data_IF_438909223346
#
_entry.id   IF_438909223346
#
_cell.length_a   1.000
_cell.length_b   1.000
_cell.length_c   1.000
_cell.angle_alpha   90.00
_cell.angle_beta   90.00
_cell.angle_gamma   90.00
#
_symmetry.space_group_name_H-M   'P 1'
#
loop_
_entity.id
_entity.type
_entity.pdbx_description
1 polymer ?
#
# COMPACT_ATOMS: atom_id res chain seq x y z
N UNK A 1 -13.23 89.31 36.29
CA UNK A 1 -13.98 87.68 36.86
C UNK A 1 -14.79 87.14 35.66
N UNK A 2 -14.90 86.11 35.19
CA UNK A 2 -14.99 85.32 33.49
C UNK A 2 -16.77 85.52 33.54
N UNK A 3 -17.41 85.26 32.34
CA UNK A 3 -17.56 84.62 31.80
C UNK A 3 -17.46 84.44 30.35
N UNK A 4 -17.74 83.49 29.35
CA UNK A 4 -18.37 83.41 27.81
C UNK A 4 -18.23 81.90 28.12
N UNK A 5 -19.35 80.91 27.79
CA UNK A 5 -19.21 79.82 27.77
C UNK A 5 -19.82 79.38 26.14
N UNK A 6 -19.17 78.74 25.49
CA UNK A 6 -19.46 77.86 24.19
C UNK A 6 -19.43 76.62 24.64
N UNK A 7 -21.01 75.88 24.16
CA UNK A 7 -21.63 74.80 24.26
C UNK A 7 -20.91 73.59 22.97
N UNK A 8 -20.47 72.55 23.31
CA UNK A 8 -19.86 72.32 22.21
C UNK A 8 -20.76 70.72 22.23
N UNK A 9 -22.03 70.35 21.61
CA UNK A 9 -23.06 69.16 21.63
C UNK A 9 -22.10 68.31 21.30
N UNK A 10 -21.27 67.30 21.67
CA UNK A 10 -21.03 65.72 21.40
C UNK A 10 -21.72 64.97 21.54
N UNK A 11 -22.53 64.41 19.91
CA UNK A 11 -23.42 63.44 20.10
C UNK A 11 -22.75 62.37 20.81
N UNK A 12 -22.81 61.48 21.46
CA UNK A 12 -22.59 60.17 22.14
C UNK A 12 -23.03 59.52 20.89
N UNK A 13 -22.11 58.90 20.07
CA UNK A 13 -22.83 57.30 19.02
C UNK A 13 -22.46 55.77 19.99
N UNK A 14 -24.06 55.39 20.62
CA UNK A 14 -23.78 54.20 20.82
C UNK A 14 -23.02 53.37 19.72
N UNK A 15 -21.58 52.76 20.04
CA UNK A 15 -21.21 51.74 19.13
C UNK A 15 -21.75 50.71 19.13
N UNK A 16 -23.08 50.18 17.59
CA UNK A 16 -23.44 48.92 17.51
C UNK A 16 -22.55 47.55 17.68
N UNK A 17 -23.37 46.89 18.91
CA UNK A 17 -22.43 45.78 19.02
C UNK A 17 -22.17 45.03 18.15
N UNK A 18 -21.77 44.19 16.90
CA UNK A 18 -22.07 43.12 15.78
C UNK A 18 -21.48 41.89 17.29
N UNK A 19 -22.95 41.44 17.33
CA UNK A 19 -22.23 39.81 18.21
C UNK A 19 -21.99 39.19 17.02
N UNK A 20 -20.54 38.26 17.20
CA UNK A 20 -20.40 37.07 16.21
C UNK A 20 -21.75 36.23 16.18
N UNK A 21 -22.00 36.04 14.99
CA UNK A 21 -22.65 35.08 14.60
C UNK A 21 -22.44 34.05 15.72
N UNK A 22 -22.95 33.35 16.33
CA UNK A 22 -23.40 31.49 17.34
C UNK A 22 -22.29 30.77 15.83
N UNK A 23 -21.32 30.15 16.29
CA UNK A 23 -20.58 29.25 15.35
C UNK A 23 -21.39 27.97 14.85
N UNK A 24 -22.51 27.76 13.44
CA UNK A 24 -22.77 27.10 13.53
C UNK A 24 -21.89 25.78 13.74
N UNK A 25 -22.59 24.95 14.38
CA UNK A 25 -22.46 23.56 14.54
C UNK A 25 -22.44 23.19 13.53
N UNK A 26 -21.20 22.71 12.53
CA UNK A 26 -21.71 21.84 11.34
C UNK A 26 -22.77 20.99 11.89
N UNK A 27 -24.01 20.88 11.49
CA UNK A 27 -25.13 19.64 11.87
C UNK A 27 -23.87 18.18 11.65
N UNK A 28 -24.23 17.82 12.84
CA UNK A 28 -23.41 16.21 12.90
C UNK A 28 -23.63 15.53 11.78
N UNK A 29 -23.07 14.53 11.03
CA UNK A 29 -23.79 13.70 10.26
C UNK A 29 -24.62 12.49 10.88
N UNK A 30 -25.35 11.78 9.93
CA UNK A 30 -26.10 10.97 10.69
C UNK A 30 -26.45 9.72 9.80
N UNK A 31 -26.07 8.46 10.88
CA UNK A 31 -26.14 7.22 9.90
C UNK A 31 -27.52 6.76 10.19
N UNK A 32 -27.98 6.21 9.44
CA UNK A 32 -29.32 5.04 9.76
C UNK A 32 -28.74 3.87 9.44
N UNK A 33 -28.79 3.34 11.08
CA UNK A 33 -28.15 1.50 11.37
C UNK A 33 -29.74 0.82 11.51
N UNK A 34 -29.81 -0.20 10.42
CA UNK A 34 -31.10 -1.35 10.38
C UNK A 34 -30.65 -2.54 10.40
N UNK A 35 -30.89 -3.26 10.92
CA UNK A 35 -31.01 -4.72 10.82
C UNK A 35 -31.99 -5.00 9.69
N UNK A 36 -31.88 -5.80 8.91
CA UNK A 36 -33.00 -6.50 8.16
C UNK A 36 -32.33 -8.21 8.56
N UNK A 37 -33.65 -8.95 8.69
CA UNK A 37 -33.23 -10.39 8.98
C UNK A 37 -31.42 -10.76 9.90
N UNK A 38 -30.75 -10.96 9.39
CA UNK A 38 -29.71 -11.10 9.94
C UNK A 38 -28.22 -10.48 9.47
N UNK A 39 -28.61 -9.69 8.33
CA UNK A 39 -27.67 -8.17 7.78
C UNK A 39 -28.19 -6.95 8.42
N UNK A 40 -26.88 -6.50 8.91
CA UNK A 40 -27.02 -4.89 9.44
C UNK A 40 -27.14 -4.11 8.00
N UNK A 41 -27.72 -3.29 8.03
CA UNK A 41 -27.07 -2.22 6.71
C UNK A 41 -26.77 -0.58 7.54
N UNK A 42 -25.79 -0.06 7.45
CA UNK A 42 -25.72 0.86 7.34
C UNK A 42 -25.67 2.24 6.31
N UNK A 43 -26.38 3.45 6.61
CA UNK A 43 -26.55 3.98 5.43
C UNK A 43 -26.29 5.71 6.23
N UNK A 44 -25.52 6.20 5.96
CA UNK A 44 -24.69 7.46 5.97
C UNK A 44 -25.81 8.89 5.48
N UNK A 45 -25.72 9.88 5.67
CA UNK A 45 -26.22 11.33 4.99
C UNK A 45 -24.91 11.31 3.63
N UNK A 46 -24.97 13.06 3.49
CA UNK A 46 -24.56 13.37 2.20
C UNK A 46 -23.48 14.72 3.07
N UNK A 47 -23.72 14.30 4.61
CA UNK A 47 -22.19 15.28 5.71
C UNK A 47 -21.38 14.55 6.02
N UNK A 48 -20.06 15.05 6.54
CA UNK A 48 -19.21 13.62 7.16
C UNK A 48 -20.05 13.07 8.48
N UNK A 49 -19.46 11.64 8.00
CA UNK A 49 -19.48 10.73 9.46
C UNK A 49 -18.43 10.08 10.03
N UNK A 50 -18.73 10.01 11.70
CA UNK A 50 -17.31 9.24 11.82
C UNK A 50 -18.50 8.11 12.75
N UNK A 51 -18.24 6.87 12.74
CA UNK A 51 -18.39 5.72 13.25
C UNK A 51 -17.90 4.47 13.63
N UNK A 52 -17.72 4.16 14.93
CA UNK A 52 -17.18 2.69 15.23
C UNK A 52 -18.35 1.70 15.36
N UNK A 53 -17.90 0.87 14.82
CA UNK A 53 -18.70 -0.82 14.63
C UNK A 53 -17.99 -1.48 15.33
N UNK A 54 -18.85 -1.89 16.34
CA UNK A 54 -18.28 -3.04 17.07
C UNK A 54 -18.89 -4.73 18.02
N UNK A 55 -18.39 -5.25 18.02
CA UNK A 55 -19.02 -6.80 17.90
C UNK A 55 -19.04 -6.72 19.60
N UNK A 56 -20.65 -7.41 19.71
CA UNK A 56 -21.25 -7.07 21.05
C UNK A 56 -21.98 -8.70 21.65
N UNK A 57 -21.82 -8.96 22.49
CA UNK A 57 -22.35 -10.38 23.16
C UNK A 57 -23.36 -10.74 22.39
N UNK A 58 -23.00 -11.92 22.07
CA UNK A 58 -24.13 -13.20 21.63
C UNK A 58 -24.43 -12.60 19.97
N UNK A 59 -22.85 -12.32 19.71
CA UNK A 59 -22.73 -12.03 17.78
C UNK A 59 -23.78 -11.06 17.50
N UNK A 60 -24.43 -9.84 17.92
CA UNK A 60 -24.65 -8.87 18.33
C UNK A 60 -23.74 -7.72 17.50
N UNK A 61 -24.33 -6.55 17.24
CA UNK A 61 -23.29 -5.27 16.86
C UNK A 61 -23.77 -4.02 17.54
N UNK A 62 -22.90 -3.47 17.85
CA UNK A 62 -23.47 -2.23 18.31
C UNK A 62 -22.99 -1.17 17.37
N UNK A 63 -23.11 -0.27 16.90
CA UNK A 63 -22.91 1.17 16.29
C UNK A 63 -22.98 2.33 17.05
N UNK A 64 -21.85 3.14 17.04
CA UNK A 64 -21.16 3.72 18.08
C UNK A 64 -21.22 4.95 17.16
N UNK A 65 -22.06 6.35 17.32
CA UNK A 65 -21.47 7.47 16.54
C UNK A 65 -20.31 8.87 17.29
N UNK A 66 -18.94 9.36 17.08
CA UNK A 66 -18.35 9.78 17.82
C UNK A 66 -19.09 11.42 17.06
N UNK A 67 -18.73 11.82 16.02
CA UNK A 67 -19.60 13.12 15.63
C UNK A 67 -20.92 13.05 14.93
N UNK A 68 -20.97 11.78 15.09
CA UNK A 68 -22.10 11.00 14.00
C UNK A 68 -23.29 11.08 15.16
N UNK A 69 -25.16 11.23 14.82
CA UNK A 69 -25.83 10.30 15.41
C UNK A 69 -25.92 9.00 14.64
N UNK A 70 -26.51 8.28 15.49
CA UNK A 70 -27.34 7.39 14.92
C UNK A 70 -28.86 7.30 15.15
N UNK A 71 -29.60 6.78 13.66
CA UNK A 71 -30.83 6.72 13.86
C UNK A 71 -31.63 8.21 14.36
N UNK A 72 -30.55 9.23 14.33
CA UNK A 72 -31.10 10.61 14.97
C UNK A 72 -30.40 10.83 16.58
N UNK A 73 -29.68 9.54 17.07
CA UNK A 73 -29.83 9.65 18.56
C UNK A 73 -28.27 9.49 18.69
N UNK A 74 -28.16 9.93 20.01
CA UNK A 74 -26.28 10.20 20.03
C UNK A 74 -25.87 9.08 20.67
N UNK A 75 -26.84 7.83 21.28
CA UNK A 75 -26.52 6.75 21.98
C UNK A 75 -26.52 5.58 20.86
N UNK A 76 -25.42 4.50 21.09
CA UNK A 76 -25.00 3.88 20.40
C UNK A 76 -26.15 3.07 19.81
N UNK A 77 -26.50 2.41 18.71
CA UNK A 77 -27.50 1.32 18.64
C UNK A 77 -26.83 0.07 18.32
N UNK A 78 -27.22 -0.73 18.87
CA UNK A 78 -27.40 -2.19 18.98
C UNK A 78 -28.76 -3.30 18.97
N UNK A 79 -27.77 -3.93 17.82
CA UNK A 79 -28.69 -5.16 17.11
C UNK A 79 -29.58 -5.96 18.16
N UNK A 80 -30.81 -6.57 17.97
CA UNK A 80 -31.81 -6.98 18.67
C UNK A 80 -31.11 -8.44 18.77
N UNK A 81 -31.00 -8.70 17.83
CA UNK A 81 -30.41 -10.72 17.58
C UNK A 81 -29.21 -10.45 16.63
N UNK A 82 -28.10 -11.59 16.55
CA UNK A 82 -27.23 -12.00 15.85
C UNK A 82 -27.10 -11.36 14.65
N UNK A 83 -25.57 -10.59 14.17
CA UNK A 83 -25.39 -10.42 12.96
C UNK A 83 -24.28 -11.28 12.24
N UNK A 84 -24.86 -11.62 11.04
CA UNK A 84 -24.49 -12.42 10.06
C UNK A 84 -23.44 -11.73 8.97
N UNK A 85 -23.86 -10.50 8.52
CA UNK A 85 -23.23 -9.95 7.78
C UNK A 85 -23.43 -8.03 7.44
N UNK A 86 -22.67 -7.04 7.37
CA UNK A 86 -22.36 -5.92 6.88
C UNK A 86 -22.81 -5.36 5.82
N UNK A 87 -23.35 -4.34 5.18
CA UNK A 87 -23.21 -3.41 4.57
C UNK A 87 -23.29 -1.89 4.80
N UNK A 88 -22.45 -1.29 4.68
CA UNK A 88 -22.49 0.02 4.84
C UNK A 88 -22.11 0.73 3.83
N UNK A 89 -22.75 1.83 3.44
CA UNK A 89 -23.29 2.79 2.60
C UNK A 89 -22.77 4.33 3.44
N UNK A 90 -21.81 4.91 3.18
CA UNK A 90 -21.49 6.20 3.59
C UNK A 90 -22.14 7.38 2.57
N UNK A 91 -22.54 7.47 1.91
CA UNK A 91 -22.82 7.97 0.50
C UNK A 91 -22.38 9.34 0.22
N UNK A 92 -21.60 10.44 0.62
CA UNK A 92 -20.76 11.47 0.81
C UNK A 92 -20.43 12.39 1.92
N UNK A 93 -19.55 12.92 1.86
CA UNK A 93 -18.80 13.77 3.08
C UNK A 93 -17.90 13.11 3.31
N UNK A 94 -16.56 13.16 4.09
CA UNK A 94 -15.53 12.98 4.57
C UNK A 94 -15.96 12.08 5.49
N UNK A 95 -16.35 10.68 5.22
CA UNK A 95 -16.39 9.79 6.06
C UNK A 95 -15.00 8.77 6.69
N UNK A 96 -15.64 8.68 7.67
CA UNK A 96 -15.04 7.41 8.81
C UNK A 96 -15.71 6.59 9.81
N UNK A 97 -15.00 5.17 9.37
CA UNK A 97 -15.61 4.47 9.76
C UNK A 97 -14.53 3.08 10.19
N UNK A 98 -14.34 2.94 11.42
CA UNK A 98 -14.05 1.57 12.09
C UNK A 98 -14.52 0.51 12.44
N UNK A 99 -14.28 -1.00 11.86
CA UNK A 99 -14.50 -2.15 12.54
C UNK A 99 -14.12 -2.89 13.47
N UNK A 100 -14.18 -2.72 14.26
CA UNK A 100 -13.46 -3.01 15.75
C UNK A 100 -14.13 -2.98 17.47
N UNK A 101 -12.99 -3.36 17.87
CA UNK A 101 -13.43 -3.26 19.88
C UNK A 101 -12.17 -2.39 20.56
N UNK A 102 -11.52 -1.54 19.97
CA UNK A 102 -10.69 -1.23 20.32
C UNK A 102 -10.18 0.25 19.56
N UNK A 103 -10.95 1.24 20.69
CA UNK A 103 -10.61 2.65 19.79
C UNK A 103 -9.23 3.14 20.17
N UNK A 104 -8.06 2.47 20.10
CA UNK A 104 -6.80 2.48 19.83
C UNK A 104 -6.54 1.91 18.31
N UNK A 105 -6.69 1.25 18.39
CA UNK A 105 -6.75 0.35 16.58
C UNK A 105 -7.44 1.49 15.97
N UNK A 106 -8.26 1.68 16.25
CA UNK A 106 -9.23 2.69 15.16
C UNK A 106 -8.38 3.82 15.09
N UNK A 107 -8.26 4.11 16.04
CA UNK A 107 -7.34 5.82 15.98
C UNK A 107 -5.75 5.29 15.23
N UNK A 108 -5.41 4.41 15.94
CA UNK A 108 -3.82 4.07 14.54
C UNK A 108 -4.36 3.99 12.69
N UNK A 109 -5.78 3.08 12.71
CA UNK A 109 -6.12 3.18 11.59
C UNK A 109 -6.26 4.61 11.28
N UNK A 110 -7.17 5.40 11.96
CA UNK A 110 -7.66 6.74 11.11
C UNK A 110 -6.35 7.99 10.84
N UNK A 111 -5.16 7.52 11.65
CA UNK A 111 -4.16 8.20 11.92
C UNK A 111 -3.37 8.17 10.39
N UNK A 112 -3.08 6.70 10.15
CA UNK A 112 -3.03 5.69 9.08
C UNK A 112 -3.07 6.33 7.64
N UNK A 113 -4.50 6.14 7.60
CA UNK A 113 -5.67 6.73 6.30
C UNK A 113 -5.50 8.34 6.48
N UNK A 114 -5.17 8.98 7.12
CA UNK A 114 -4.94 10.43 6.71
C UNK A 114 -3.66 11.31 6.13
N UNK A 115 -2.96 9.70 5.69
CA UNK A 115 -1.81 9.87 4.67
C UNK A 115 -2.08 10.19 3.16
N UNK A 116 -3.40 9.34 2.75
CA UNK A 116 -3.74 9.48 1.79
C UNK A 116 -4.89 10.68 1.64
N UNK A 117 -5.20 11.42 2.69
CA UNK A 117 -5.94 12.58 2.32
C UNK A 117 -4.78 13.85 2.61
N UNK A 118 -3.82 14.16 3.06
CA UNK A 118 -3.03 15.02 3.23
C UNK A 118 -2.02 15.37 2.00
N UNK A 119 -1.75 16.28 1.77
CA UNK A 119 -0.73 16.89 0.65
C UNK A 119 0.55 16.66 0.88
N UNK A 120 1.51 15.88 -0.25
CA UNK A 120 2.64 15.03 0.13
C UNK A 120 3.64 15.76 0.81
N UNK A 121 3.64 17.27 1.41
CA UNK A 121 4.32 17.82 2.15
C UNK A 121 4.18 17.69 4.02
N UNK A 122 3.16 16.77 4.26
CA UNK A 122 2.70 16.88 5.97
C UNK A 122 3.06 15.75 6.39
N UNK A 123 4.03 14.79 6.23
CA UNK A 123 4.31 14.02 6.97
C UNK A 123 6.44 14.57 7.40
N UNK A 124 5.95 15.00 8.85
CA UNK A 124 7.32 15.56 8.99
C UNK A 124 7.90 14.30 9.89
N UNK A 125 7.73 12.85 10.27
CA UNK A 125 7.74 12.23 11.14
C UNK A 125 7.66 12.19 12.44
N UNK A 126 6.69 13.39 12.76
CA UNK A 126 6.75 13.42 14.10
C UNK A 126 5.29 12.32 14.61
N UNK A 127 5.55 11.28 15.16
CA UNK A 127 4.92 10.12 15.59
C UNK A 127 3.48 10.21 16.47
N UNK A 128 3.17 11.45 16.87
CA UNK A 128 2.14 12.40 17.74
C UNK A 128 1.62 13.30 17.29
N UNK A 129 1.28 13.39 16.66
CA UNK A 129 -0.56 13.68 15.98
C UNK A 129 -1.12 13.29 16.74
N UNK A 130 -2.14 14.15 17.39
CA UNK A 130 -3.11 13.92 18.82
C UNK A 130 -4.42 13.07 17.72
N UNK A 131 -4.89 11.46 17.98
CA UNK A 131 -6.54 10.86 17.94
C UNK A 131 -7.10 11.96 17.02
N UNK A 132 -7.48 12.12 16.16
CA UNK A 132 -8.69 13.20 15.84
C UNK A 132 -9.98 12.93 16.46
N UNK A 133 -10.13 12.07 17.68
CA UNK A 133 -10.74 12.49 18.56
C UNK A 133 -10.47 11.54 20.03
N UNK A 134 -11.46 11.91 21.06
CA UNK A 134 -10.99 11.49 22.37
C UNK A 134 -10.99 9.46 22.54
N UNK A 135 -10.04 8.83 22.36
CA UNK A 135 -9.75 7.62 22.13
C UNK A 135 -10.06 6.97 23.47
N UNK A 136 -9.82 7.93 25.05
CA UNK A 136 -10.54 7.45 25.92
C UNK A 136 -11.76 7.44 26.01
N UNK A 137 -12.61 8.09 25.96
CA UNK A 137 -14.24 8.67 25.70
C UNK A 137 -14.95 7.71 24.70
N UNK A 138 -14.22 7.22 23.58
CA UNK A 138 -14.74 5.93 22.39
C UNK A 138 -14.46 4.56 23.39
N UNK A 139 -13.24 4.65 24.20
CA UNK A 139 -13.41 2.83 25.06
C UNK A 139 -14.01 2.72 25.81
N UNK A 140 -14.85 3.93 26.79
CA UNK A 140 -15.78 4.05 27.17
C UNK A 140 -17.07 3.85 26.92
N UNK A 141 -17.24 4.16 25.75
CA UNK A 141 -18.51 3.87 24.99
C UNK A 141 -18.78 2.56 24.27
N UNK A 142 -17.43 1.90 23.76
CA UNK A 142 -17.47 0.82 23.75
C UNK A 142 -17.37 0.15 24.88
N UNK A 143 -16.96 -0.07 25.68
CA UNK A 143 -16.82 -0.86 26.90
C UNK A 143 -18.31 -1.36 27.56
N UNK A 144 -19.23 0.03 27.38
CA UNK A 144 -20.37 -0.05 28.01
C UNK A 144 -21.48 -1.07 27.05
N UNK A 145 -21.50 -1.23 25.60
CA UNK A 145 -22.31 -1.69 25.03
C UNK A 145 -21.39 -2.96 24.26
N UNK A 146 -20.39 -3.58 24.44
CA UNK A 146 -19.77 -4.59 24.04
C UNK A 146 -20.32 -6.12 24.47
N UNK A 147 -20.46 -5.88 25.87
CA UNK A 147 -20.97 -6.71 26.83
C UNK A 147 -19.45 -7.67 26.85
N UNK A 148 -18.22 -6.62 27.25
CA UNK A 148 -16.92 -7.84 27.48
C UNK A 148 -15.90 -8.47 26.24
N UNK A 149 -17.05 -8.36 25.13
CA UNK A 149 -16.26 -8.75 23.95
C UNK A 149 -15.28 -7.76 23.24
N UNK A 150 -14.29 -8.72 23.63
CA UNK A 150 -12.86 -7.51 22.74
C UNK A 150 -12.47 -7.66 21.63
N UNK A 151 -13.14 -8.71 20.82
CA UNK A 151 -12.58 -8.87 19.10
C UNK A 151 -13.86 -8.79 18.48
N UNK A 152 -13.74 -7.72 17.24
CA UNK A 152 -14.40 -7.44 16.59
C UNK A 152 -14.62 -9.22 15.30
N UNK A 153 -16.27 -9.49 15.48
CA UNK A 153 -16.34 -10.25 14.69
C UNK A 153 -17.18 -10.98 13.87
N UNK A 154 -17.40 -11.01 12.51
CA UNK A 154 -18.77 -11.33 12.00
C UNK A 154 -18.62 -12.73 11.15
N UNK A 155 -19.76 -13.40 11.25
CA UNK A 155 -19.56 -14.52 10.34
C UNK A 155 -19.52 -14.74 8.98
N UNK A 156 -20.02 -13.50 8.27
CA UNK A 156 -20.52 -13.30 7.13
C UNK A 156 -19.35 -12.83 6.32
N UNK A 157 -20.32 -11.72 5.41
CA UNK A 157 -19.34 -10.52 4.34
C UNK A 157 -19.49 -9.68 5.26
N UNK A 158 -18.60 -8.98 5.07
CA UNK A 158 -18.75 -7.09 5.51
C UNK A 158 -18.35 -6.18 3.68
N UNK A 159 -19.50 -4.87 3.94
CA UNK A 159 -19.13 -4.42 2.38
C UNK A 159 -19.11 -3.00 2.88
N UNK A 160 -17.69 -2.05 2.31
CA UNK A 160 -18.30 -0.98 2.63
C UNK A 160 -18.25 -0.40 1.74
N UNK A 161 -18.93 0.66 0.76
CA UNK A 161 -19.26 1.98 0.08
C UNK A 161 -18.98 3.06 0.81
N UNK A 162 -18.00 4.06 0.71
CA UNK A 162 -17.75 5.40 1.28
C UNK A 162 -18.23 6.54 0.90
N UNK A 163 -18.14 7.02 -0.87
CA UNK A 163 -18.71 7.67 -1.75
C UNK A 163 -18.17 8.93 -2.21
N UNK A 164 -18.70 10.14 -1.82
CA UNK A 164 -18.26 11.06 -2.44
C UNK A 164 -17.57 11.71 -1.22
N UNK A 165 -16.31 12.35 -0.91
CA UNK A 165 -15.34 12.73 0.32
C UNK A 165 -14.32 12.18 0.57
N UNK A 166 -13.39 12.80 1.29
CA UNK A 166 -12.24 12.08 1.65
C UNK A 166 -12.65 11.12 2.83
N UNK A 167 -12.15 9.67 2.66
CA UNK A 167 -12.97 8.44 3.45
C UNK A 167 -12.14 7.87 3.67
N UNK A 168 -12.33 6.74 5.01
CA UNK A 168 -11.14 6.41 5.84
C UNK A 168 -11.96 4.68 6.20
N UNK A 169 -11.39 4.09 5.97
CA UNK A 169 -11.88 2.67 6.55
C UNK A 169 -11.03 1.99 7.51
N UNK A 170 -11.23 1.60 8.76
CA UNK A 170 -10.31 0.41 9.51
C UNK A 170 -11.14 -0.30 9.80
N UNK A 171 -10.25 -1.94 9.96
CA UNK A 171 -10.60 -3.13 9.96
C UNK A 171 -9.85 -3.90 11.04
N UNK A 172 -10.09 -3.73 12.10
CA UNK A 172 -9.76 -5.11 13.06
C UNK A 172 -10.30 -6.01 13.73
N UNK A 173 -9.81 -7.13 13.19
CA UNK A 173 -10.71 -8.33 13.24
C UNK A 173 -11.22 -9.62 12.57
N UNK A 174 -12.03 -10.75 13.14
CA UNK A 174 -12.58 -11.46 12.50
C UNK A 174 -13.56 -11.64 11.70
N UNK A 175 -13.35 -11.69 9.97
CA UNK A 175 -14.62 -11.78 9.23
C UNK A 175 -14.54 -13.14 8.38
N UNK A 176 -15.45 -14.26 8.41
CA UNK A 176 -15.36 -15.41 8.16
C UNK A 176 -15.94 -15.45 6.41
N UNK A 177 -16.66 -14.34 6.14
CA UNK A 177 -16.79 -14.32 4.40
C UNK A 177 -15.73 -13.41 3.82
N UNK A 178 -16.42 -12.39 2.59
CA UNK A 178 -15.30 -11.89 2.36
C UNK A 178 -15.31 -10.32 2.61
N UNK A 179 -14.28 -9.06 2.21
CA UNK A 179 -14.10 -7.75 2.19
C UNK A 179 -14.20 -7.75 0.98
N UNK A 180 -15.69 -6.13 1.10
CA UNK A 180 -14.99 -5.39 -0.02
C UNK A 180 -15.44 -3.77 0.02
N UNK A 181 -14.34 -3.32 -0.30
CA UNK A 181 -14.29 -1.82 0.27
C UNK A 181 -14.57 -1.22 -1.17
N UNK A 182 -15.00 -0.39 -1.61
CA UNK A 182 -15.95 0.86 -2.23
C UNK A 182 -14.90 2.23 -1.95
N UNK A 183 -14.25 2.70 -2.20
CA UNK A 183 -13.64 3.98 -1.81
C UNK A 183 -14.02 5.09 -2.27
N UNK A 184 -14.81 4.98 -3.83
CA UNK A 184 -15.70 5.63 -4.19
C UNK A 184 -14.56 7.32 -4.83
N UNK A 185 -15.09 8.68 -5.09
CA UNK A 185 -14.44 10.05 -5.13
C UNK A 185 -13.90 11.07 -4.42
N UNK A 186 -12.97 11.35 -4.00
CA UNK A 186 -12.22 12.57 -3.45
C UNK A 186 -11.95 13.30 -3.74
N UNK A 187 -11.27 14.70 -3.45
CA UNK A 187 -10.90 16.03 -3.71
C UNK A 187 -9.46 15.34 -3.21
N UNK A 188 -8.94 14.61 -2.36
CA UNK A 188 -7.32 14.26 -1.61
C UNK A 188 -7.24 13.60 -2.14
N UNK A 189 -7.98 12.10 -1.27
CA UNK A 189 -7.45 10.76 -1.44
C UNK A 189 -8.41 10.20 -0.18
N UNK A 190 -8.26 9.08 -0.36
CA UNK A 190 -9.26 7.52 0.22
C UNK A 190 -8.26 6.98 1.10
N UNK A 191 -8.72 6.35 2.64
CA UNK A 191 -7.70 5.29 2.91
C UNK A 191 -8.62 4.00 3.53
N UNK A 192 -7.53 3.10 3.24
CA UNK A 192 -8.31 1.77 3.87
C UNK A 192 -7.03 0.98 4.94
N UNK A 193 -7.26 0.84 5.83
CA UNK A 193 -6.56 -0.43 6.93
C UNK A 193 -7.25 -1.71 7.19
N UNK A 194 -6.61 -2.75 6.82
CA UNK A 194 -6.96 -4.03 7.69
C UNK A 194 -5.46 -4.42 8.56
N UNK A 195 -6.24 -4.99 9.48
CA UNK A 195 -5.49 -5.09 10.40
C UNK A 195 -5.45 -4.28 11.93
N UNK A 196 -4.81 -4.63 12.85
CA UNK A 196 -4.46 -4.08 14.06
C UNK A 196 -2.86 -4.16 14.57
N UNK A 197 -2.07 -3.28 15.41
CA UNK A 197 -1.34 -3.01 15.85
C UNK A 197 -1.17 -4.29 17.13
N UNK A 198 -2.35 -4.78 17.86
CA UNK A 198 -2.54 -5.28 18.96
C UNK A 198 -3.32 -7.06 18.95
N UNK A 199 -3.50 -7.20 18.25
CA UNK A 199 -4.74 -8.40 17.82
C UNK A 199 -4.81 -8.94 16.38
N UNK A 200 -3.81 -10.13 16.25
CA UNK A 200 -4.20 -10.59 14.99
C UNK A 200 -5.79 -10.97 14.07
N UNK A 201 -6.10 -10.47 12.99
CA UNK A 201 -6.94 -10.58 12.13
C UNK A 201 -7.12 -12.02 11.49
N UNK A 202 -8.67 -12.34 11.25
CA UNK A 202 -8.50 -13.69 10.12
C UNK A 202 -9.53 -13.00 9.51
N UNK A 203 -9.58 -13.60 8.01
CA UNK A 203 -10.48 -12.99 6.65
C UNK A 203 -10.91 -14.30 6.49
N UNK A 204 -11.56 -15.42 6.19
CA UNK A 204 -12.20 -16.43 5.53
C UNK A 204 -12.15 -16.21 4.15
N UNK A 205 -12.78 -15.27 3.38
CA UNK A 205 -12.51 -14.80 2.17
C UNK A 205 -11.58 -14.16 1.81
N UNK A 206 -11.81 -13.27 -0.11
CA UNK A 206 -11.26 -12.34 0.06
C UNK A 206 -11.05 -11.09 0.19
N UNK A 207 -10.21 -10.35 0.16
CA UNK A 207 -10.34 -8.70 -0.01
C UNK A 207 -10.35 -7.89 -1.20
N UNK A 208 -11.61 -7.14 -1.42
CA UNK A 208 -11.36 -6.62 -2.71
C UNK A 208 -11.48 -4.98 -2.70
N UNK A 209 -11.00 -4.35 -2.89
CA UNK A 209 -10.60 -2.67 -2.94
C UNK A 209 -11.10 -2.47 -4.37
N UNK A 210 -11.67 -1.32 -4.81
CA UNK A 210 -11.53 -0.09 -5.40
C UNK A 210 -11.43 1.30 -5.11
N UNK A 211 -10.85 1.71 -5.36
CA UNK A 211 -10.45 3.35 -5.71
C UNK A 211 -11.05 3.92 -6.52
N UNK A 212 -10.47 5.17 -6.62
CA UNK A 212 -11.38 6.06 -7.20
C UNK A 212 -10.00 6.72 -8.32
N UNK A 213 -9.91 8.17 -8.69
CA UNK A 213 -9.33 8.65 -10.06
C UNK A 213 -8.74 9.67 -8.90
N UNK A 214 -8.06 9.24 -7.79
CA UNK A 214 -7.41 10.23 -6.54
C UNK A 214 -7.08 9.49 -6.08
N UNK A 215 -5.80 10.39 -4.63
CA UNK A 215 -5.19 9.15 -4.32
C UNK A 215 -5.65 8.28 -3.58
N UNK A 216 -5.15 6.91 -3.49
CA UNK A 216 -5.82 6.35 -2.51
C UNK A 216 -4.65 5.27 -1.45
N UNK A 217 -5.35 5.06 -0.31
CA UNK A 217 -4.26 4.78 0.55
C UNK A 217 -4.82 2.88 0.72
N UNK A 218 -3.94 1.93 0.68
CA UNK A 218 -4.78 0.67 1.11
C UNK A 218 -3.44 -0.53 2.17
N UNK A 219 -3.36 0.13 3.27
CA UNK A 219 -2.58 -1.10 4.33
C UNK A 219 -3.33 -2.24 4.60
N UNK A 220 -2.68 -3.57 4.72
CA UNK A 220 -2.85 -4.53 4.75
C UNK A 220 -2.02 -5.49 5.99
N UNK A 221 -1.95 -5.00 6.87
CA UNK A 221 -1.30 -5.79 8.64
C UNK A 221 -1.70 -6.82 9.51
N UNK A 222 -1.06 -7.66 9.93
CA UNK A 222 -0.87 -8.66 10.86
C UNK A 222 -2.49 -9.07 10.88
N UNK A 223 -2.60 -10.05 9.47
CA UNK A 223 -4.09 -10.62 9.35
C UNK A 223 -3.64 -11.46 8.24
N UNK A 224 -4.53 -13.04 8.65
CA UNK A 224 -4.35 -13.99 7.53
C UNK A 224 -5.82 -13.95 6.85
N UNK A 225 -5.22 -14.13 5.64
CA UNK A 225 -6.47 -14.22 4.59
C UNK A 225 -6.54 -14.95 3.70
N UNK A 226 -7.62 -15.98 3.51
CA UNK A 226 -7.71 -17.04 2.81
C UNK A 226 -7.95 -16.44 1.71
N UNK A 227 -8.69 -15.93 1.17
CA UNK A 227 -8.56 -15.49 -0.56
C UNK A 227 -7.67 -14.53 -0.95
N UNK A 228 -8.13 -14.34 -1.69
CA UNK A 228 -7.43 -13.60 -3.12
C UNK A 228 -7.03 -12.24 -2.48
N UNK A 229 -6.58 -11.36 -2.13
CA UNK A 229 -6.26 -9.53 -2.44
C UNK A 229 -5.98 -9.06 -3.50
N UNK A 230 -7.17 -8.36 -3.55
CA UNK A 230 -7.52 -7.99 -5.24
C UNK A 230 -7.95 -6.18 -4.81
N UNK A 231 -6.68 -5.51 -5.61
CA UNK A 231 -7.11 -4.07 -5.25
C UNK A 231 -6.80 -2.73 -6.83
N UNK A 232 -8.03 -2.39 -7.52
CA UNK A 232 -8.04 -1.73 -8.35
C UNK A 232 -8.24 -0.08 -8.01
N UNK A 233 -6.91 0.62 -7.79
CA UNK A 233 -7.34 1.95 -7.12
C UNK A 233 -7.32 3.00 -8.49
N UNK A 234 -7.29 2.84 -9.82
CA UNK A 234 -7.47 4.13 -10.64
C UNK A 234 -6.56 5.00 -10.45
N UNK A 235 -6.87 5.95 -11.28
CA UNK A 235 -5.88 6.89 -11.51
C UNK A 235 -4.62 7.69 -10.41
N UNK A 236 -5.09 8.16 -9.48
CA UNK A 236 -4.57 8.76 -8.47
C UNK A 236 -2.91 8.30 -8.08
N UNK A 237 -2.49 8.86 -7.08
CA UNK A 237 -1.41 8.22 -6.64
C UNK A 237 -1.32 7.78 -5.18
N UNK A 238 -1.47 6.17 -6.28
CA UNK A 238 -1.51 5.23 -4.95
C UNK A 238 -0.62 4.74 -4.32
N UNK A 239 -1.06 4.62 -3.02
CA UNK A 239 0.08 3.55 -2.25
C UNK A 239 -0.76 2.25 -1.71
N UNK A 240 -0.12 1.10 -2.19
CA UNK A 240 -0.57 -0.80 -1.55
C UNK A 240 0.56 -1.22 -0.41
N UNK A 241 0.14 -1.05 0.78
CA UNK A 241 1.26 -2.05 1.39
C UNK A 241 0.59 -3.32 1.97
N UNK A 242 1.07 -4.68 2.02
CA UNK A 242 0.45 -6.10 2.18
C UNK A 242 2.08 -5.95 2.98
N UNK A 243 1.56 -6.46 4.44
CA UNK A 243 2.76 -6.68 5.80
C UNK A 243 2.98 -5.69 6.71
N UNK A 244 4.00 -5.50 7.59
CA UNK A 244 3.96 -4.76 8.81
C UNK A 244 5.16 -4.83 9.74
N UNK A 245 5.50 -3.85 10.29
CA UNK A 245 6.82 -4.20 11.11
C UNK A 245 6.84 -5.44 12.20
N UNK A 246 5.22 -5.71 12.29
CA UNK A 246 5.26 -6.27 13.59
C UNK A 246 5.61 -8.31 13.31
N UNK A 247 6.12 -8.76 14.61
CA UNK A 247 6.60 -10.00 14.70
C UNK A 247 5.35 -10.92 13.87
N UNK A 248 4.24 -10.35 13.33
CA UNK A 248 3.28 -11.16 13.34
C UNK A 248 3.16 -11.39 11.79
N UNK A 249 3.22 -12.62 11.00
CA UNK A 249 3.44 -13.15 9.72
C UNK A 249 1.88 -12.32 9.01
N UNK A 250 1.51 -11.52 8.05
CA UNK A 250 0.71 -11.18 7.25
C UNK A 250 0.63 -12.62 6.18
N UNK A 251 -0.19 -13.34 5.64
CA UNK A 251 -0.24 -14.42 5.08
C UNK A 251 -2.16 -14.33 4.08
N UNK A 252 -1.98 -14.23 3.17
CA UNK A 252 -2.63 -14.01 2.13
C UNK A 252 -2.56 -15.13 0.80
N UNK A 253 -3.87 -15.42 0.50
CA UNK A 253 -3.65 -16.61 -0.71
C UNK A 253 -2.83 -16.19 -2.00
N UNK A 254 -3.78 -14.90 -2.71
CA UNK A 254 -2.88 -14.22 -3.80
C UNK A 254 -2.98 -12.82 -3.69
N UNK A 255 -2.07 -12.31 -4.47
CA UNK A 255 -2.10 -10.73 -4.68
C UNK A 255 -2.36 -10.05 -6.38
N UNK A 256 -2.98 -9.65 -6.41
CA UNK A 256 -3.40 -8.71 -7.31
C UNK A 256 -3.68 -7.33 -7.13
N UNK A 257 -2.90 -6.79 -7.72
CA UNK A 257 -2.74 -5.20 -8.08
C UNK A 257 -3.21 -4.75 -9.54
N UNK A 258 -3.86 -3.42 -9.90
CA UNK A 258 -3.87 -3.09 -10.71
C UNK A 258 -4.39 -1.29 -10.80
N UNK A 259 -3.38 -0.46 -10.91
CA UNK A 259 -3.04 0.99 -10.52
C UNK A 259 -3.92 1.68 -12.51
N UNK A 260 -3.48 3.21 -12.43
CA UNK A 260 -3.75 4.10 -13.40
C UNK A 260 -2.70 4.55 -14.34
N UNK A 261 -2.97 6.00 -14.57
CA UNK A 261 -1.65 6.46 -15.12
C UNK A 261 -0.97 7.28 -14.21
N UNK A 262 -1.14 7.66 -12.84
CA UNK A 262 -0.08 8.42 -12.49
C UNK A 262 0.87 7.40 -11.18
N UNK A 263 1.15 8.01 -10.53
CA UNK A 263 2.61 7.36 -9.52
C UNK A 263 1.88 6.32 -8.69
N UNK A 264 2.04 4.46 -9.00
CA UNK A 264 1.78 3.51 -8.21
C UNK A 264 3.15 3.34 -7.46
N UNK A 265 2.30 3.42 -6.11
CA UNK A 265 3.81 2.57 -4.73
C UNK A 265 3.19 1.39 -4.05
N UNK A 266 3.45 -0.09 -4.59
CA UNK A 266 2.91 -0.99 -4.09
C UNK A 266 4.51 -2.29 -3.68
N UNK A 267 3.79 -2.14 -2.45
CA UNK A 267 4.90 -2.93 -1.02
C UNK A 267 4.43 -4.50 -0.73
N UNK A 268 4.89 -5.54 -0.69
CA UNK A 268 5.18 -6.59 0.28
C UNK A 268 6.35 -6.11 1.24
N UNK A 269 5.88 -6.03 2.38
CA UNK A 269 6.82 -5.31 3.29
C UNK A 269 7.09 -6.46 4.61
N UNK A 270 7.96 -6.86 4.95
CA UNK A 270 7.93 -7.72 6.79
C UNK A 270 8.11 -9.10 6.47
N UNK A 271 7.31 -9.56 7.22
CA UNK A 271 6.81 -11.28 6.90
C UNK A 271 5.54 -11.30 6.40
N UNK A 272 5.76 -11.55 4.80
CA UNK A 272 4.58 -11.78 4.07
C UNK A 272 4.85 -13.64 3.38
N UNK A 273 3.46 -13.98 3.73
CA UNK A 273 3.55 -15.40 2.89
C UNK A 273 2.32 -15.12 1.95
N UNK A 274 2.76 -15.54 0.52
CA UNK A 274 1.51 -15.65 -0.18
C UNK A 274 1.65 -16.75 -1.10
N UNK A 275 0.51 -17.27 -0.85
CA UNK A 275 0.34 -18.46 -1.19
C UNK A 275 0.36 -19.46 -2.53
N UNK A 276 -0.03 -18.26 -2.96
CA UNK A 276 -0.18 -18.64 -4.70
C UNK A 276 0.50 -17.44 -5.50
N UNK A 277 0.01 -16.79 -6.46
CA UNK A 277 0.69 -16.01 -7.50
C UNK A 277 0.28 -14.04 -6.81
N UNK A 278 2.00 -13.40 -7.16
CA UNK A 278 1.60 -12.22 -7.38
C UNK A 278 1.59 -11.81 -8.40
N UNK A 279 0.75 -10.56 -8.99
CA UNK A 279 0.70 -10.13 -9.97
C UNK A 279 0.14 -8.60 -10.05
N UNK A 280 1.29 -7.85 -10.27
CA UNK A 280 0.68 -6.19 -10.32
C UNK A 280 1.41 -5.94 -11.66
N UNK A 281 0.43 -5.40 -11.94
CA UNK A 281 -0.14 -3.70 -13.10
C UNK A 281 -0.11 -2.82 -12.32
N UNK A 282 1.09 -1.73 -12.49
CA UNK A 282 1.02 -0.06 -12.29
C UNK A 282 0.07 0.27 -13.19
N UNK A 283 0.42 0.76 -14.64
CA UNK A 283 -0.09 1.17 -15.24
C UNK A 283 0.33 1.12 -16.72
N UNK A 284 -0.16 2.41 -17.60
CA UNK A 284 0.33 2.26 -18.66
C UNK A 284 1.34 3.50 -18.70
N UNK A 285 1.15 4.40 -17.67
CA UNK A 285 2.27 5.44 -17.68
C UNK A 285 2.21 5.75 -16.14
N UNK A 286 3.33 5.98 -15.85
CA UNK A 286 3.41 7.15 -14.52
C UNK A 286 4.88 6.30 -13.79
N UNK A 287 5.24 7.20 -12.86
CA UNK A 287 6.65 7.06 -12.37
C UNK A 287 6.71 5.45 -11.51
N UNK A 288 6.44 4.47 -11.42
CA UNK A 288 6.21 3.43 -10.54
C UNK A 288 7.06 2.90 -9.69
N UNK A 289 6.38 2.36 -8.29
CA UNK A 289 7.62 1.53 -7.69
C UNK A 289 6.88 0.61 -7.15
N UNK A 290 7.40 -0.82 -7.33
CA UNK A 290 7.10 -1.93 -6.91
C UNK A 290 8.23 -2.57 -6.33
N UNK A 291 7.53 -3.48 -4.97
CA UNK A 291 8.92 -3.60 -3.99
C UNK A 291 8.09 -4.57 -2.70
N UNK A 292 9.81 -5.71 -2.63
CA UNK A 292 8.97 -7.16 -2.19
C UNK A 292 10.35 -6.90 -0.92
N UNK A 293 10.27 -6.81 0.39
CA UNK A 293 11.17 -5.95 1.59
C UNK A 293 10.71 -6.84 2.40
N UNK A 294 12.41 -7.41 3.14
CA UNK A 294 12.41 -7.45 4.18
C UNK A 294 11.93 -6.84 5.41
N UNK A 295 11.52 -6.79 6.52
CA UNK A 295 11.31 -6.03 7.70
C UNK A 295 13.10 -5.86 8.78
N UNK A 296 13.43 -4.60 9.13
CA UNK A 296 15.11 -4.63 10.37
C UNK A 296 14.59 -6.27 11.40
N UNK A 297 13.24 -6.82 11.33
CA UNK A 297 12.88 -8.01 12.35
C UNK A 297 13.40 -9.29 11.88
N UNK A 298 13.70 -9.57 10.33
CA UNK A 298 14.29 -10.22 9.76
C UNK A 298 13.31 -11.04 8.75
N UNK A 299 11.93 -10.53 8.91
CA UNK A 299 10.61 -11.22 8.13
C UNK A 299 11.29 -11.34 6.84
N UNK A 300 10.43 -12.03 6.29
CA UNK A 300 10.89 -12.85 4.39
C UNK A 300 9.66 -12.65 3.96
N UNK A 301 9.58 -12.01 2.48
CA UNK A 301 8.64 -12.01 1.95
C UNK A 301 8.71 -13.69 1.16
N UNK A 302 8.02 -14.43 1.40
CA UNK A 302 7.39 -15.62 0.48
C UNK A 302 6.41 -16.24 -0.36
N UNK A 303 6.90 -15.70 -1.71
CA UNK A 303 6.04 -16.39 -2.51
C UNK A 303 5.99 -17.44 -3.12
N UNK A 304 4.66 -18.34 -3.14
CA UNK A 304 4.73 -19.50 -3.61
C UNK A 304 4.49 -20.26 -4.65
N UNK A 305 3.58 -19.17 -5.52
CA UNK A 305 3.32 -19.35 -6.95
C UNK A 305 4.71 -18.38 -7.92
N UNK A 306 4.14 -17.87 -8.32
CA UNK A 306 4.63 -16.89 -9.74
C UNK A 306 4.59 -15.13 -9.20
N UNK A 307 5.37 -14.63 -8.97
CA UNK A 307 5.70 -13.18 -9.51
C UNK A 307 5.82 -12.79 -10.61
N UNK A 308 4.34 -11.55 -11.17
CA UNK A 308 4.55 -11.06 -12.49
C UNK A 308 4.16 -9.55 -11.78
N UNK A 309 5.36 -8.96 -12.38
CA UNK A 309 5.39 -7.18 -12.46
C UNK A 309 5.56 -6.32 -13.49
N UNK A 310 4.21 -5.76 -13.78
CA UNK A 310 4.29 -5.10 -15.40
C UNK A 310 4.07 -3.21 -14.68
N UNK A 311 5.22 -2.51 -15.36
CA UNK A 311 4.85 -1.08 -14.83
C UNK A 311 4.90 -0.58 -16.44
N UNK A 312 4.16 0.57 -16.44
CA UNK A 312 3.74 1.41 -17.85
C UNK A 312 5.55 1.81 -18.21
N UNK A 313 4.98 3.28 -18.63
CA UNK A 313 6.58 4.22 -19.11
C UNK A 313 6.05 5.46 -17.96
N UNK A 314 7.31 5.76 -18.08
CA UNK A 314 7.88 6.85 -16.83
C UNK A 314 9.21 5.77 -16.42
N UNK A 315 9.76 6.56 -15.21
CA UNK A 315 10.94 6.03 -14.55
C UNK A 315 10.58 5.22 -13.80
N UNK A 316 10.36 4.05 -13.88
CA UNK A 316 10.05 3.12 -13.16
C UNK A 316 10.94 1.98 -11.64
N UNK A 317 10.56 2.10 -10.74
CA UNK A 317 11.44 1.40 -9.84
C UNK A 317 10.97 -0.16 -9.45
N UNK A 318 11.55 -1.08 -9.61
CA UNK A 318 11.04 -2.63 -9.24
C UNK A 318 12.32 -3.27 -8.63
N UNK A 319 12.00 -3.39 -7.19
CA UNK A 319 12.84 -3.82 -6.08
C UNK A 319 12.11 -5.54 -5.48
N UNK A 320 12.67 -6.20 -5.84
CA UNK A 320 12.65 -7.59 -5.50
C UNK A 320 13.64 -8.81 -4.75
N UNK A 321 13.31 -8.35 -3.10
CA UNK A 321 13.68 -9.03 -2.38
C UNK A 321 12.90 -10.24 -1.53
N UNK A 322 13.36 -11.68 -1.65
CA UNK A 322 12.33 -12.89 -1.26
C UNK A 322 12.68 -13.89 -1.53
N UNK A 323 12.06 -15.27 -1.53
CA UNK A 323 11.59 -16.50 -2.18
C UNK A 323 10.56 -16.42 -2.81
N UNK A 324 10.97 -16.69 -4.10
CA UNK A 324 9.68 -16.89 -5.06
C UNK A 324 9.86 -18.52 -5.19
N UNK A 325 9.25 -19.31 -5.14
CA UNK A 325 8.66 -20.70 -5.64
C UNK A 325 8.95 -20.76 -6.99
N UNK A 326 8.06 -20.38 -7.85
CA UNK A 326 7.65 -19.86 -9.06
C UNK A 326 9.17 -19.38 -10.18
N UNK A 327 8.03 -18.63 -11.20
CA UNK A 327 8.86 -17.86 -12.14
C UNK A 327 8.52 -16.16 -11.43
N UNK A 328 9.74 -15.46 -11.64
CA UNK A 328 10.04 -14.27 -11.61
C UNK A 328 9.63 -13.08 -12.88
N UNK A 329 8.73 -12.67 -13.59
CA UNK A 329 8.85 -11.50 -14.55
C UNK A 329 8.72 -10.41 -14.30
N UNK A 330 9.22 -9.40 -14.77
CA UNK A 330 9.32 -8.00 -14.56
C UNK A 330 9.66 -7.45 -15.93
N UNK A 331 8.28 -6.39 -16.60
CA UNK A 331 8.07 -5.87 -17.54
C UNK A 331 8.26 -4.16 -17.66
N UNK A 332 9.22 -3.69 -17.12
CA UNK A 332 9.07 -2.12 -17.63
C UNK A 332 8.51 -1.70 -18.67
N UNK A 333 8.25 -0.70 -18.90
CA UNK A 333 7.72 0.20 -20.05
C UNK A 333 8.89 0.79 -21.17
N UNK A 334 8.57 2.37 -20.97
CA UNK A 334 9.72 3.20 -21.62
C UNK A 334 10.04 4.39 -20.79
N UNK A 335 11.14 4.93 -20.70
CA UNK A 335 11.15 5.78 -19.27
C UNK A 335 13.00 5.22 -19.19
N UNK A 336 13.71 5.69 -17.93
CA UNK A 336 14.70 5.03 -17.80
C UNK A 336 14.06 4.52 -16.19
N UNK A 337 14.44 3.07 -16.49
CA UNK A 337 13.76 2.02 -15.36
C UNK A 337 15.34 1.55 -14.70
N UNK A 338 14.64 1.32 -13.25
CA UNK A 338 16.13 0.24 -12.05
C UNK A 338 15.11 -1.13 -11.74
N UNK A 339 15.35 -1.83 -12.23
CA UNK A 339 14.89 -3.44 -11.84
C UNK A 339 16.39 -4.03 -10.53
N UNK A 340 15.93 -4.26 -9.65
CA UNK A 340 16.80 -4.66 -8.74
C UNK A 340 15.67 -6.32 -8.49
N UNK A 341 16.98 -7.43 -8.38
CA UNK A 341 16.69 -8.36 -7.96
C UNK A 341 17.71 -9.17 -6.79
N UNK A 342 17.61 -9.17 -5.58
CA UNK A 342 18.42 -9.78 -4.66
C UNK A 342 19.35 -9.36 -3.74
N UNK A 343 19.42 -7.49 -4.12
CA UNK A 343 20.18 -6.69 -3.29
C UNK A 343 19.35 -5.19 -3.26
N UNK A 344 19.26 -4.67 -1.58
CA UNK A 344 18.24 -3.25 -1.83
C UNK A 344 18.98 -2.44 -2.49
N UNK A 345 18.15 -1.95 -3.07
CA UNK A 345 18.37 -0.38 -3.01
C UNK A 345 17.29 0.23 -2.14
N UNK A 346 17.81 1.43 -1.67
CA UNK A 346 17.57 2.10 -0.35
C UNK A 346 15.81 2.70 -0.32
N UNK A 347 15.56 2.20 0.86
CA UNK A 347 14.38 2.76 1.26
C UNK A 347 13.21 3.64 -0.05
N UNK A 348 12.47 3.44 -0.59
CA UNK A 348 11.72 4.57 -1.39
C UNK A 348 11.26 5.49 -0.46
N UNK A 349 11.36 6.33 -0.32
CA UNK A 349 10.95 8.11 0.35
C UNK A 349 9.40 8.23 -0.06
N UNK A 350 8.76 8.11 0.66
CA UNK A 350 7.31 8.57 0.47
C UNK A 350 7.01 9.87 -0.07
N UNK A 351 8.03 10.35 -0.96
CA UNK A 351 8.58 11.79 -1.72
C UNK A 351 8.73 11.36 -3.01
N UNK A 352 9.63 9.92 -3.43
CA UNK A 352 9.85 10.20 -4.16
C UNK A 352 10.99 10.58 -4.83
N UNK A 353 12.10 11.05 -3.96
CA UNK A 353 13.07 12.35 -3.77
C UNK A 353 14.30 11.57 -3.43
N UNK A 354 14.97 10.79 -4.12
CA UNK A 354 16.03 10.23 -4.02
C UNK A 354 16.47 9.50 -2.40
N UNK A 355 17.31 8.03 -2.97
CA UNK A 355 17.71 7.07 -2.90
C UNK A 355 18.79 7.42 -0.97
N UNK A 356 17.72 6.88 -0.11
CA UNK A 356 18.27 6.98 1.35
C UNK A 356 19.44 6.17 1.39
N UNK A 357 20.03 5.74 2.38
CA UNK A 357 21.43 4.53 3.01
C UNK A 357 21.50 3.32 2.14
N UNK A 358 22.11 2.82 1.65
CA UNK A 358 22.17 0.88 1.09
C UNK A 358 22.60 0.71 2.76
N UNK A 359 21.24 -0.03 3.39
CA UNK A 359 21.34 -0.88 4.49
C UNK A 359 21.64 -2.12 3.86
N UNK A 360 22.95 -2.73 3.43
CA UNK A 360 22.90 -4.08 2.50
C UNK A 360 22.63 -5.23 3.90
N UNK A 361 21.21 -5.91 3.33
CA UNK A 361 20.52 -6.89 4.16
C UNK A 361 20.95 -7.79 3.40
N UNK A 362 22.10 -8.81 4.22
CA UNK A 362 22.44 -10.07 3.52
C UNK A 362 21.62 -11.11 3.80
N UNK A 363 20.85 -11.44 2.49
CA UNK A 363 20.27 -12.48 1.90
C UNK A 363 20.38 -12.77 0.69
N UNK A 364 20.19 -14.21 0.23
CA UNK A 364 20.04 -14.58 -1.13
C UNK A 364 18.82 -14.72 -1.25
N UNK A 365 18.64 -13.79 -2.95
CA UNK A 365 16.89 -14.38 -3.07
C UNK A 365 17.07 -15.57 -3.81
N UNK A 366 16.28 -16.53 -3.76
CA UNK A 366 15.24 -17.79 -4.30
C UNK A 366 14.57 -17.65 -5.31
N UNK A 367 14.65 -17.57 -6.82
CA UNK A 367 13.54 -17.80 -7.91
C UNK A 367 13.91 -19.43 -8.16
N UNK A 368 12.71 -20.60 -7.93
CA UNK A 368 12.51 -21.34 -7.99
C UNK A 368 12.80 -22.05 -9.63
N UNK A 369 12.06 -21.28 -10.00
CA UNK A 369 11.93 -21.34 -12.01
C UNK A 369 13.12 -19.99 -12.44
N UNK A 370 12.64 -19.55 -13.70
CA UNK A 370 12.80 -19.08 -14.67
C UNK A 370 13.05 -17.07 -13.78
N UNK A 371 13.67 -16.57 -14.32
CA UNK A 371 13.56 -14.92 -14.29
C UNK A 371 13.42 -14.31 -15.46
N UNK A 372 12.96 -13.61 -15.56
CA UNK A 372 12.89 -12.70 -17.12
C UNK A 372 13.10 -11.08 -16.20
N UNK A 373 13.56 -10.31 -17.16
CA UNK A 373 13.45 -8.70 -16.56
C UNK A 373 13.57 -8.22 -18.38
N UNK A 374 12.52 -7.65 -18.43
CA UNK A 374 12.67 -6.80 -19.92
C UNK A 374 12.38 -5.37 -19.61
N UNK A 375 12.96 -4.55 -19.70
CA UNK A 375 12.96 -2.65 -19.43
C UNK A 375 12.50 -1.58 -20.73
N UNK A 376 12.60 -2.00 -22.24
CA UNK A 376 12.07 -1.63 -22.86
C UNK A 376 13.09 -0.66 -23.74
N UNK A 377 12.57 0.71 -23.08
CA UNK A 377 13.07 1.49 -24.14
C UNK A 377 13.42 3.14 -22.93
N UNK A 378 15.10 3.30 -22.91
CA UNK A 378 15.31 4.46 -21.50
C UNK A 378 16.61 3.64 -21.66
N UNK A 379 17.35 4.62 -20.81
CA UNK A 379 18.42 4.12 -19.91
C UNK A 379 18.31 3.75 -18.76
N UNK A 380 18.44 2.33 -18.99
CA UNK A 380 18.12 1.30 -18.09
C UNK A 380 18.89 1.04 -16.71
N UNK A 381 18.67 0.26 -15.58
CA UNK A 381 19.59 0.04 -14.78
C UNK A 381 19.27 -1.52 -14.27
N UNK A 382 20.01 -2.40 -14.67
CA UNK A 382 19.09 -3.59 -14.36
C UNK A 382 20.76 -4.73 -12.76
N UNK A 383 20.07 -4.99 -12.04
CA UNK A 383 21.05 -5.33 -10.79
C UNK A 383 20.03 -6.64 -10.11
N UNK A 384 21.23 -7.85 -10.62
CA UNK A 384 21.03 -9.08 -9.58
C UNK A 384 21.63 -9.19 -9.02
N UNK A 385 21.77 -8.89 -7.95
CA UNK A 385 22.56 -9.51 -6.64
C UNK A 385 22.85 -10.86 -6.22
N UNK A 386 22.95 -11.18 -4.84
CA UNK A 386 23.40 -12.69 -4.39
C UNK A 386 21.88 -13.49 -4.74
N UNK A 387 22.00 -14.26 -5.89
CA UNK A 387 21.17 -14.84 -6.25
C UNK A 387 21.49 -16.74 -6.23
N UNK A 388 20.11 -16.82 -6.52
CA UNK A 388 19.57 -18.82 -7.04
C UNK A 388 18.48 -18.77 -8.11
N UNK A 389 18.88 -18.65 -8.88
CA UNK A 389 17.53 -19.23 -10.19
C UNK A 389 18.03 -20.39 -10.36
N UNK A 390 16.82 -21.20 -10.26
CA UNK A 390 16.57 -22.75 -10.54
C UNK A 390 16.34 -23.19 -12.25
N UNK A 391 16.51 -22.30 -12.84
CA UNK A 391 16.29 -22.32 -14.56
C UNK A 391 16.84 -21.46 -15.25
N UNK A 392 16.06 -20.50 -16.35
CA UNK A 392 16.73 -19.56 -17.32
C UNK A 392 16.93 -18.31 -16.36
N UNK A 393 17.97 -17.16 -16.74
CA UNK A 393 17.80 -16.21 -16.68
C UNK A 393 17.71 -15.37 -17.77
N UNK A 394 16.88 -14.30 -17.97
CA UNK A 394 16.94 -13.76 -19.19
C UNK A 394 16.76 -12.39 -19.23
N UNK A 395 17.38 -11.52 -19.42
CA UNK A 395 17.39 -10.12 -19.83
C UNK A 395 17.29 -9.59 -20.64
N UNK A 396 16.82 -8.16 -21.32
CA UNK A 396 16.33 -7.86 -22.21
C UNK A 396 16.19 -6.11 -22.14
N UNK A 397 17.38 -5.13 -22.28
CA UNK A 397 17.33 -3.79 -22.26
C UNK A 397 16.48 -2.71 -23.20
N UNK A 398 17.02 -3.22 -24.45
CA UNK A 398 15.92 -2.90 -25.41
C UNK A 398 17.05 -1.33 -26.00
N UNK A 399 16.35 -0.28 -26.34
CA UNK A 399 16.94 0.43 -26.64
C UNK A 399 17.24 2.02 -25.57
N UNK A 400 19.10 2.64 -25.66
CA UNK A 400 19.19 3.24 -24.56
C UNK A 400 20.05 3.05 -24.06
N UNK A 401 20.78 3.85 -23.21
CA UNK A 401 22.22 2.90 -22.42
C UNK A 401 22.09 2.63 -21.11
N UNK A 402 22.21 1.30 -21.53
CA UNK A 402 21.83 0.54 -20.35
C UNK A 402 22.79 0.04 -20.09
N UNK A 403 22.85 0.08 -18.39
CA UNK A 403 23.61 -0.92 -17.58
C UNK A 403 23.06 -1.95 -16.65
N UNK A 404 23.42 -3.17 -16.93
CA UNK A 404 23.50 -4.31 -16.14
C UNK A 404 24.34 -5.08 -15.44
N UNK A 405 23.90 -5.11 -14.28
CA UNK A 405 24.90 -5.83 -13.07
C UNK A 405 24.70 -6.79 -12.34
N UNK A 406 25.22 -8.16 -12.33
CA UNK A 406 25.69 -9.18 -12.12
C UNK A 406 26.38 -9.51 -11.01
N UNK A 407 25.76 -9.71 -9.62
CA UNK A 407 27.01 -9.93 -8.21
C UNK A 407 26.32 -11.68 -7.85
N UNK A 408 27.59 -12.94 -7.30
CA UNK A 408 27.24 -13.19 -6.61
C UNK A 408 25.85 -14.12 -6.94
N UNK A 409 25.73 -14.72 -7.99
CA UNK A 409 24.76 -15.44 -8.95
C UNK A 409 24.80 -16.69 -9.01
N UNK A 410 23.91 -17.76 -8.65
CA UNK A 410 24.37 -19.19 -9.49
C UNK A 410 22.81 -19.61 -10.65
N UNK A 411 22.97 -19.88 -11.35
CA UNK A 411 21.84 -19.90 -13.01
C UNK A 411 21.97 -21.39 -12.99
N UNK A 412 20.90 -22.62 -12.49
CA UNK A 412 21.33 -23.72 -12.96
C UNK A 412 20.98 -24.12 -14.20
N UNK A 413 20.42 -23.49 -15.57
CA UNK A 413 20.81 -22.83 -16.91
C UNK A 413 21.13 -22.43 -17.39
N UNK A 414 20.71 -21.90 -17.89
CA UNK A 414 20.99 -20.56 -19.25
C UNK A 414 21.00 -19.44 -18.75
N UNK A 415 21.81 -18.28 -18.54
CA UNK A 415 22.14 -16.72 -18.56
C UNK A 415 21.88 -15.87 -20.40
N UNK A 416 20.98 -15.72 -20.60
CA UNK A 416 20.63 -14.68 -21.65
C UNK A 416 20.32 -13.73 -21.34
N UNK A 417 21.62 -12.58 -21.86
CA UNK A 417 21.01 -11.33 -21.77
C UNK A 417 21.38 -10.59 -23.25
N UNK A 418 20.57 -9.51 -23.80
CA UNK A 418 20.76 -8.67 -24.62
C UNK A 418 20.09 -7.18 -24.67
N UNK A 419 21.69 -6.75 -24.44
CA UNK A 419 21.43 -5.23 -23.91
C UNK A 419 20.78 -4.32 -25.48
N UNK A 420 21.00 -4.30 -26.39
CA UNK A 420 19.98 -4.01 -27.42
C UNK A 420 20.69 -3.36 -28.26
N UNK A 421 20.32 -1.59 -28.11
CA UNK A 421 20.70 -0.70 -29.15
C UNK A 421 21.07 0.31 -28.15
N UNK A 422 22.38 1.20 -28.25
CA UNK A 422 22.69 2.03 -27.12
C UNK A 422 24.29 1.98 -27.07
N UNK A 423 24.72 2.68 -26.19
CA UNK A 423 26.27 1.91 -26.13
C UNK A 423 26.20 1.89 -24.51
N UNK A 424 26.01 0.59 -24.45
CA UNK A 424 25.67 -0.55 -23.15
C UNK A 424 27.03 -0.75 -22.30
N UNK A 425 26.54 -0.95 -21.17
CA UNK A 425 27.35 -1.78 -19.73
C UNK A 425 26.76 -3.09 -19.30
N UNK A 426 27.83 -4.15 -19.39
CA UNK A 426 27.37 -5.47 -18.84
C UNK A 426 28.84 -5.38 -17.79
N UNK A 427 28.61 -5.98 -16.72
CA UNK A 427 29.67 -6.07 -15.37
C UNK A 427 28.77 -7.75 -14.62
N UNK A 428 29.34 -8.93 -14.97
CA UNK A 428 29.35 -10.29 -13.81
C UNK A 428 31.09 -10.21 -13.60
N UNK A 429 30.25 -10.25 -11.97
CA UNK A 429 31.19 -10.64 -10.52
C UNK A 429 30.55 -11.72 -10.02
N UNK A 430 31.35 -13.47 -10.22
CA UNK A 430 31.07 -14.31 -9.19
C UNK A 430 29.83 -15.13 -9.92
N UNK A 431 29.68 -14.90 -11.16
CA UNK A 431 28.07 -15.83 -11.94
C UNK A 431 28.63 -16.96 -12.22
N UNK A 432 27.81 -17.92 -12.11
CA UNK A 432 28.21 -19.38 -12.31
C UNK A 432 26.70 -20.01 -13.16
N UNK A 433 26.85 -20.24 -14.58
CA UNK A 433 25.25 -20.74 -15.41
C UNK A 433 25.95 -22.23 -15.91
N UNK A 434 25.35 -22.93 -16.39
CA UNK A 434 25.75 -24.01 -17.49
C UNK A 434 25.56 -23.29 -18.87
N UNK A 435 25.17 -22.35 -19.22
CA UNK A 435 25.59 -21.63 -20.23
C UNK A 435 25.47 -20.32 -20.41
N UNK A 436 26.31 -18.90 -20.62
CA UNK A 436 25.99 -17.68 -20.63
C UNK A 436 25.90 -17.45 -22.16
N UNK A 437 25.23 -16.61 -22.62
CA UNK A 437 25.32 -15.93 -23.63
C UNK A 437 24.84 -14.71 -23.86
N UNK A 438 25.66 -13.83 -24.15
CA UNK A 438 25.82 -12.26 -24.40
C UNK A 438 25.76 -11.52 -25.24
N UNK A 439 24.82 -10.58 -25.49
CA UNK A 439 24.78 -10.25 -26.56
C UNK A 439 24.27 -8.16 -26.55
N UNK A 440 25.54 -7.47 -26.78
CA UNK A 440 25.58 -6.24 -26.67
C UNK A 440 24.31 -5.35 -27.69
N UNK A 441 24.29 -5.86 -28.95
CA UNK A 441 23.98 -5.60 -29.74
C UNK A 441 24.44 -4.40 -30.98
N UNK A 442 23.78 -2.92 -31.19
CA UNK A 442 24.04 -2.14 -32.01
C UNK A 442 24.37 -1.12 -31.10
N UNK A 443 25.76 0.09 -31.60
CA UNK A 443 26.13 1.02 -30.57
C UNK A 443 27.40 0.22 -29.89
N UNK A 444 28.09 1.12 -28.72
CA UNK A 444 29.89 0.68 -28.52
C UNK A 444 29.41 0.33 -26.71
N UNK A 445 29.56 -1.29 -26.64
CA UNK A 445 28.86 -1.98 -25.95
C UNK A 445 30.51 -2.48 -24.90
N UNK A 446 30.43 -2.56 -23.57
CA UNK A 446 31.33 -2.86 -22.65
C UNK A 446 30.84 -4.38 -22.40
N UNK A 447 31.67 -5.15 -21.17
CA UNK A 447 31.74 -6.17 -21.03
C UNK A 447 33.12 -6.46 -20.03
N UNK A 448 32.59 -6.36 -18.52
CA UNK A 448 33.74 -6.65 -18.01
C UNK A 448 33.15 -8.30 -16.61
N UNK A 449 34.09 -9.29 -17.08
CA UNK A 449 33.96 -10.88 -16.15
C UNK A 449 34.90 -10.35 -15.26
N UNK A 450 35.04 -11.29 -14.01
CA UNK A 450 35.83 -11.59 -13.78
C UNK A 450 36.36 -13.41 -13.85
N UNK A 451 37.57 -13.77 -12.94
CA UNK A 451 38.10 -15.09 -13.21
C UNK A 451 36.82 -15.92 -12.95
N UNK A 452 36.29 -15.99 -11.54
CA UNK A 452 35.74 -16.33 -11.13
C UNK A 452 34.14 -16.71 -11.81
N UNK A 453 33.59 -16.10 -12.56
CA UNK A 453 32.34 -15.89 -13.56
C UNK A 453 33.36 -17.30 -14.80
N UNK A 454 34.05 -16.49 -15.16
CA UNK A 454 35.21 -17.30 -16.32
C UNK A 454 35.35 -18.69 -16.26
N UNK A 455 35.00 -19.24 -15.10
CA UNK A 455 35.83 -20.44 -14.80
C UNK A 455 34.35 -21.25 -14.24
N UNK A 456 33.30 -20.54 -13.63
CA UNK A 456 32.28 -21.36 -13.27
C UNK A 456 31.10 -20.70 -14.14
N UNK A 457 31.02 -20.41 -15.42
CA UNK A 457 30.20 -20.58 -16.31
C UNK A 457 31.12 -21.63 -17.30
N UNK A 458 30.19 -23.08 -17.68
CA UNK A 458 30.39 -24.06 -18.46
C UNK A 458 30.39 -23.37 -20.33
N UNK A 459 29.69 -22.68 -20.39
CA UNK A 459 29.86 -21.83 -21.69
C UNK A 459 29.68 -20.28 -21.45
N UNK A 460 30.86 -19.84 -21.41
CA UNK A 460 30.33 -18.35 -22.03
C UNK A 460 30.74 -18.03 -23.22
N UNK A 461 29.73 -16.88 -24.11
CA UNK A 461 29.83 -16.83 -25.29
C UNK A 461 29.27 -15.29 -25.37
N UNK A 462 30.28 -14.54 -25.88
CA UNK A 462 29.60 -13.10 -26.01
C UNK A 462 29.99 -12.23 -27.37
N UNK A 463 28.71 -11.53 -27.87
CA UNK A 463 29.02 -11.42 -29.17
C UNK A 463 28.53 -9.60 -29.36
N UNK A 464 29.21 -8.95 -30.18
CA UNK A 464 29.22 -6.95 -30.46
C UNK A 464 29.61 -6.96 -29.19
N UNK A 465 30.81 -7.04 -27.57
CA UNK A 465 30.79 -6.06 -27.68
C UNK A 465 32.45 -5.50 -27.73
N UNK A 466 32.38 -3.72 -28.15
CA UNK A 466 33.61 -3.34 -28.28
C UNK A 466 34.85 -3.22 -27.29
N UNK A 467 34.26 -2.99 -25.96
CA UNK A 467 35.43 -3.40 -24.85
C UNK A 467 35.00 -4.30 -24.26
N UNK A 468 36.42 -5.04 -23.58
CA UNK A 468 36.17 -6.63 -23.14
C UNK A 468 36.94 -6.41 -21.60
N UNK A 469 36.78 -6.69 -20.64
CA UNK A 469 37.78 -6.42 -19.94
C UNK A 469 37.83 -7.86 -19.35
N UNK A 470 38.69 -8.29 -18.91
CA UNK A 470 38.82 -9.82 -17.91
C UNK A 470 39.40 -9.45 -16.81
N UNK A 471 38.72 -8.58 -15.39
CA UNK A 471 39.50 -8.72 -14.54
C UNK A 471 39.71 -10.05 -13.25
#
# INVERSE_FOLDING_TARGET
MSPRNHFNRNALRSPMHLECLERRLPLAGNVTAELTGSTLRLAGDNLANDVMVASAAGGRIAVIGINTTINGETAAFVTTTAVTSIVANFNGGDDAVGFGNSAADYAWQRLFTMLATSPASAWTGEEESPAPFDALALQTMIDEVVGGTTKFSVPGSLIVTTGDGNDSVGIAGDISGRVVVRLGSADLGNGLVIGSEFIAGRLGGGVTVRGGDQNDLVAIGNVSIAGRVSAALGDGLNWMVVGGEADTPTIIDALSYTGGENMDVIGLAGDVTVRNDVRIFTGSQGEDSVGFYSSDAGGTVKVRGNAVVHTGNGGDTVDLVGDVRGTVSVTTGGGGDTVSVSSHVGWISSDGSDPVPTLEVAGRSAIGLDLTINTGAGNDVVSIGTSTVGRNVTIGTGSGDDDVRIDTTEVRRNLFIRLGAGDDSLEMTNVKALGAFLYGGSGTNSLSTDAATRAGSRTLKYYRFQAVTNG
#
